data_IF_640460952788
#
_entry.id   IF_640460952788
#
_cell.length_a   1.000
_cell.length_b   1.000
_cell.length_c   1.000
_cell.angle_alpha   90.00
_cell.angle_beta   90.00
_cell.angle_gamma   90.00
#
_symmetry.space_group_name_H-M   'P 1'
#
loop_
_entity.id
_entity.type
_entity.pdbx_description
1 polymer ?
#
# COMPACT_ATOMS: atom_id res chain seq x y z
N UNK A 1 -4.29 17.92 24.06
CA UNK A 1 -4.48 16.32 22.87
C UNK A 1 -2.72 15.47 23.28
N UNK A 2 -2.81 14.11 23.92
CA UNK A 2 -2.16 13.85 23.57
C UNK A 2 -1.29 13.30 22.34
N UNK A 3 -0.15 13.73 21.95
CA UNK A 3 0.54 13.18 20.78
C UNK A 3 0.22 12.47 20.36
N UNK A 4 -0.07 11.55 19.30
CA UNK A 4 -0.11 10.73 18.75
C UNK A 4 1.23 9.45 18.93
N UNK A 5 1.16 8.27 19.56
CA UNK A 5 2.80 7.80 19.74
C UNK A 5 2.67 7.27 18.69
N UNK A 6 3.82 7.68 18.07
CA UNK A 6 4.50 7.03 16.81
C UNK A 6 5.01 4.95 17.22
N UNK A 7 3.83 4.83 17.22
CA UNK A 7 4.34 3.25 17.75
C UNK A 7 5.81 2.39 17.05
N UNK A 8 5.67 2.64 15.68
CA UNK A 8 7.25 2.48 15.35
C UNK A 8 8.77 2.87 15.63
N UNK A 9 8.24 4.77 15.58
CA UNK A 9 9.54 5.22 15.65
C UNK A 9 9.95 5.06 17.58
N UNK A 10 9.14 4.64 18.45
CA UNK A 10 8.80 4.36 19.98
C UNK A 10 10.17 3.36 19.94
N UNK A 11 9.92 2.21 19.12
CA UNK A 11 10.83 1.31 19.35
C UNK A 11 12.46 1.59 18.98
N UNK A 12 13.04 2.59 18.37
CA UNK A 12 14.26 3.05 18.26
C UNK A 12 14.32 4.21 19.17
N UNK A 13 13.36 4.56 19.97
CA UNK A 13 13.98 5.53 20.66
C UNK A 13 15.07 5.06 21.93
N UNK A 14 15.76 5.24 22.04
CA UNK A 14 17.38 5.63 23.11
C UNK A 14 17.88 4.23 22.75
N UNK A 15 17.73 3.79 21.12
CA UNK A 15 18.72 2.60 21.24
C UNK A 15 19.98 2.97 20.43
N UNK A 16 21.01 1.93 20.20
CA UNK A 16 22.22 2.49 19.59
C UNK A 16 21.84 1.84 17.95
N UNK A 17 22.02 2.85 17.27
CA UNK A 17 22.10 2.90 15.52
C UNK A 17 23.28 2.50 15.54
N UNK A 18 23.63 0.90 14.19
CA UNK A 18 22.58 0.58 13.29
C UNK A 18 22.04 -0.72 14.15
N UNK A 19 21.12 -1.12 14.22
CA UNK A 19 20.81 -2.43 14.64
C UNK A 19 21.11 -3.11 13.61
N UNK A 20 21.10 -4.36 14.29
CA UNK A 20 21.28 -5.73 13.12
C UNK A 20 20.16 -6.26 13.07
N UNK A 21 20.20 -7.25 11.57
CA UNK A 21 19.04 -7.75 10.92
C UNK A 21 18.07 -8.50 12.35
N UNK A 22 18.20 -9.40 12.81
CA UNK A 22 17.80 -10.15 13.57
C UNK A 22 17.06 -9.44 14.66
N UNK A 23 17.60 -7.88 15.47
CA UNK A 23 16.94 -6.89 16.10
C UNK A 23 15.94 -6.03 15.42
N UNK A 24 16.28 -5.91 14.30
CA UNK A 24 14.82 -5.52 13.27
C UNK A 24 13.77 -6.18 12.79
N UNK A 25 13.78 -7.89 12.88
CA UNK A 25 13.30 -8.44 12.71
C UNK A 25 12.48 -8.56 14.03
N UNK A 26 12.71 -8.78 15.27
CA UNK A 26 12.68 -9.04 16.00
C UNK A 26 11.41 -7.97 16.66
N UNK A 27 12.12 -6.60 16.62
CA UNK A 27 11.43 -5.92 16.87
C UNK A 27 10.07 -5.56 16.11
N UNK A 28 10.31 -5.94 14.62
CA UNK A 28 8.53 -5.35 13.63
C UNK A 28 7.86 -6.42 13.98
N UNK A 29 8.70 -7.72 14.32
CA UNK A 29 7.57 -8.56 14.20
C UNK A 29 6.74 -8.69 15.48
N UNK A 30 7.76 -8.81 16.89
CA UNK A 30 6.77 -8.39 18.26
C UNK A 30 5.89 -6.90 17.87
N UNK A 31 6.02 -5.86 17.31
CA UNK A 31 5.31 -4.93 16.80
C UNK A 31 4.07 -5.38 16.17
N UNK A 32 4.24 -6.26 15.04
CA UNK A 32 2.87 -6.68 14.43
C UNK A 32 1.86 -7.77 15.03
N UNK A 33 3.04 -8.75 16.14
CA UNK A 33 2.27 -9.48 17.05
C UNK A 33 1.06 -8.61 17.94
N UNK A 34 1.73 -7.93 18.54
CA UNK A 34 1.08 -6.65 19.48
C UNK A 34 -0.12 -5.97 19.06
N UNK A 35 -0.20 -5.76 17.66
CA UNK A 35 -1.64 -5.59 17.36
C UNK A 35 -2.82 -6.47 17.10
N UNK A 36 -2.39 -7.38 17.33
CA UNK A 36 -2.98 -8.59 17.35
C UNK A 36 -3.50 -9.12 15.22
N UNK A 37 -1.90 -8.90 15.25
CA UNK A 37 -2.25 -9.23 13.42
C UNK A 37 -1.65 -10.74 13.27
N UNK A 38 -1.41 -11.76 12.85
CA UNK A 38 -0.76 -12.65 12.48
C UNK A 38 -0.44 -12.17 10.82
N UNK A 39 1.04 -12.54 10.69
CA UNK A 39 1.77 -12.47 9.20
C UNK A 39 1.45 -13.46 8.36
N UNK A 40 1.17 -13.14 6.97
CA UNK A 40 0.60 -13.68 5.74
C UNK A 40 1.80 -14.54 5.60
N UNK A 41 2.21 -15.41 4.88
CA UNK A 41 3.04 -16.56 4.83
C UNK A 41 4.17 -16.01 3.67
N UNK A 42 3.38 -15.25 2.72
CA UNK A 42 4.40 -14.20 1.86
C UNK A 42 4.52 -12.84 2.59
N UNK A 43 4.01 -12.64 3.65
CA UNK A 43 4.89 -11.19 4.11
C UNK A 43 6.02 -11.57 5.17
N UNK A 44 5.87 -12.92 5.93
CA UNK A 44 7.41 -13.79 6.68
C UNK A 44 8.21 -13.49 5.63
N UNK A 45 7.95 -14.52 4.41
CA UNK A 45 9.03 -14.79 3.24
C UNK A 45 9.58 -13.04 2.69
N UNK A 46 8.73 -12.21 2.37
CA UNK A 46 9.02 -10.77 2.18
C UNK A 46 10.02 -10.53 2.78
N UNK A 47 9.59 -10.11 4.34
CA UNK A 47 10.58 -9.61 5.97
C UNK A 47 11.99 -10.32 5.68
N UNK A 48 12.16 -11.64 5.69
CA UNK A 48 13.08 -12.63 5.86
C UNK A 48 14.41 -12.00 4.52
N UNK A 49 13.31 -11.95 3.37
CA UNK A 49 14.54 -11.39 2.55
C UNK A 49 14.93 -9.91 2.79
N UNK A 50 14.32 -9.11 3.15
CA UNK A 50 14.69 -7.71 3.07
C UNK A 50 15.36 -7.54 4.21
N UNK A 51 15.58 -8.39 5.31
CA UNK A 51 16.86 -8.21 6.63
C UNK A 51 17.56 -9.21 5.93
N UNK A 52 17.83 -9.57 4.64
CA UNK A 52 18.91 -10.31 3.91
C UNK A 52 19.41 -9.32 3.18
N UNK A 53 18.76 -8.30 3.09
CA UNK A 53 19.48 -6.94 2.01
C UNK A 53 18.95 -7.72 1.16
N UNK A 54 18.40 -8.19 0.31
CA UNK A 54 17.69 -8.41 -1.18
C UNK A 54 17.08 -7.30 -1.63
N UNK A 55 16.97 -7.10 -2.83
CA UNK A 55 15.96 -6.42 -3.85
C UNK A 55 14.53 -7.23 -3.33
N UNK A 56 13.25 -6.83 -3.07
CA UNK A 56 12.01 -7.70 -2.99
C UNK A 56 11.10 -7.55 -4.17
N UNK A 57 10.20 -8.00 -5.35
CA UNK A 57 9.56 -7.90 -6.38
C UNK A 57 8.29 -8.81 -5.04
N UNK A 58 7.42 -7.94 -4.66
CA UNK A 58 6.39 -8.54 -3.98
C UNK A 58 5.19 -8.48 -5.23
N UNK A 59 5.02 -9.66 -5.73
CA UNK A 59 3.52 -9.87 -6.46
C UNK A 59 2.74 -10.61 -5.57
N UNK A 60 2.22 -10.18 -5.10
CA UNK A 60 0.70 -10.49 -3.97
C UNK A 60 -0.53 -9.69 -4.23
N UNK A 61 -1.89 -10.52 -4.48
CA UNK A 61 -3.08 -9.63 -4.92
C UNK A 61 -3.84 -8.45 -3.76
N UNK A 62 -4.38 -8.00 -4.44
CA UNK A 62 -4.79 -6.92 -3.85
C UNK A 62 -5.69 -7.22 -2.38
N UNK A 63 -5.11 -6.84 -0.98
CA UNK A 63 -5.60 -6.83 0.44
C UNK A 63 -4.99 -8.13 0.84
N UNK A 64 -3.78 -8.18 0.30
CA UNK A 64 -2.88 -9.11 1.09
C UNK A 64 -1.49 -8.67 1.93
N UNK A 65 -2.16 -7.36 2.18
CA UNK A 65 -1.41 -6.82 3.10
C UNK A 65 0.12 -6.44 2.78
N UNK A 66 0.63 -6.05 1.28
CA UNK A 66 1.79 -5.47 0.51
C UNK A 66 2.42 -4.22 1.68
N UNK A 67 1.38 -3.44 1.95
CA UNK A 67 1.53 -2.22 2.99
C UNK A 67 2.50 -2.19 4.04
N UNK A 68 2.20 -3.54 4.85
CA UNK A 68 3.16 -4.00 5.86
C UNK A 68 4.39 -4.46 5.60
N UNK A 69 4.95 -5.40 4.63
CA UNK A 69 6.20 -5.29 4.23
C UNK A 69 6.84 -4.06 3.66
N UNK A 70 5.97 -3.10 3.06
CA UNK A 70 6.62 -1.46 2.88
C UNK A 70 6.73 -0.70 4.40
N UNK A 71 6.11 -0.85 5.16
CA UNK A 71 6.50 -0.78 6.62
C UNK A 71 7.92 -1.00 7.39
N UNK A 72 7.62 -2.66 7.21
CA UNK A 72 8.46 -2.95 7.51
C UNK A 72 10.41 -2.67 6.63
N UNK A 73 9.68 -2.37 5.75
CA UNK A 73 11.16 -1.56 4.68
C UNK A 73 11.84 -0.21 5.41
N UNK A 74 10.48 0.88 5.53
CA UNK A 74 11.02 1.89 6.51
C UNK A 74 11.61 2.01 8.25
N UNK A 75 10.63 0.70 8.38
CA UNK A 75 11.94 0.51 9.86
C UNK A 75 12.86 0.36 9.48
N UNK A 76 13.30 -0.75 9.17
CA UNK A 76 14.76 -1.65 8.65
C UNK A 76 15.48 -0.11 8.39
N UNK A 77 15.24 0.61 7.57
CA UNK A 77 15.74 1.79 6.86
C UNK A 77 16.32 2.99 7.93
N UNK A 78 14.79 3.11 8.90
CA UNK A 78 15.29 3.94 10.42
C UNK A 78 15.99 3.44 11.32
N UNK A 79 15.93 2.08 11.17
CA UNK A 79 17.11 1.66 12.07
C UNK A 79 18.45 1.23 11.96
N UNK A 80 18.44 1.21 10.96
CA UNK A 80 20.24 1.52 10.22
C UNK A 80 20.50 3.25 10.31
N UNK A 81 19.74 3.79 10.39
CA UNK A 81 20.34 5.26 10.02
C UNK A 81 20.02 5.66 9.08
N UNK A 82 19.39 5.06 7.90
CA UNK A 82 19.10 5.37 6.38
C UNK A 82 17.61 5.80 5.94
N UNK A 83 17.82 6.18 4.78
CA UNK A 83 16.86 7.32 3.68
C UNK A 83 15.87 6.69 3.32
N UNK A 84 14.58 6.30 3.49
CA UNK A 84 13.59 5.30 2.52
C UNK A 84 13.03 6.37 1.54
N UNK A 85 11.97 5.76 0.48
CA UNK A 85 11.36 6.83 -0.10
C UNK A 85 10.16 6.04 -0.79
N UNK A 86 8.54 5.95 -0.32
CA UNK A 86 7.56 5.46 -1.00
C UNK A 86 6.89 6.31 -2.22
N UNK A 87 6.93 5.54 -3.32
CA UNK A 87 6.59 6.14 -4.42
C UNK A 87 5.31 5.79 -4.95
N UNK A 88 4.36 6.48 -5.04
CA UNK A 88 2.76 6.20 -5.77
C UNK A 88 2.65 6.92 -7.18
N UNK A 89 1.76 6.23 -7.68
CA UNK A 89 1.37 6.76 -9.29
C UNK A 89 0.71 8.12 -9.34
N UNK A 90 0.18 8.37 -7.97
CA UNK A 90 -0.62 9.94 -7.68
C UNK A 90 -0.74 10.41 -6.60
N UNK A 91 -0.82 12.10 -6.46
CA UNK A 91 -0.63 12.91 -5.67
C UNK A 91 -1.86 12.15 -4.43
N UNK A 92 -2.63 11.73 -4.90
CA UNK A 92 -3.79 11.39 -3.44
C UNK A 92 -3.24 10.26 -2.41
N UNK A 93 -2.45 9.49 -3.74
CA UNK A 93 -2.06 7.80 -3.12
C UNK A 93 -0.81 8.19 -2.17
N UNK A 94 -0.45 9.37 -2.08
CA UNK A 94 1.37 10.02 -1.74
C UNK A 94 0.55 10.49 -0.62
N UNK A 95 -0.20 11.01 -0.41
CA UNK A 95 -1.03 12.42 0.70
C UNK A 95 -1.76 11.18 1.17
N UNK A 96 -2.13 9.85 1.33
CA UNK A 96 -2.75 9.01 1.92
C UNK A 96 -1.61 7.68 1.93
N UNK A 97 -0.52 7.92 1.93
CA UNK A 97 0.72 7.41 2.39
C UNK A 97 1.23 8.09 3.41
N UNK A 98 1.15 9.03 3.37
CA UNK A 98 2.09 10.31 4.07
C UNK A 98 1.25 10.60 5.41
N UNK A 99 -0.45 10.41 5.54
CA UNK A 99 -0.61 10.69 6.88
C UNK A 99 -0.81 9.19 7.61
N UNK A 100 -0.63 8.15 6.77
CA UNK A 100 -0.65 6.78 7.47
C UNK A 100 0.86 6.34 7.91
N UNK A 101 1.88 6.68 7.63
CA UNK A 101 3.09 6.79 7.72
C UNK A 101 3.33 7.56 8.91
N UNK A 102 2.45 9.36 8.83
CA UNK A 102 3.02 9.64 9.85
C UNK A 102 2.35 9.28 11.26
N UNK A 103 1.52 8.38 11.27
CA UNK A 103 0.76 7.44 12.49
C UNK A 103 1.23 6.68 12.83
N UNK A 104 2.76 6.10 12.26
CA UNK A 104 3.47 4.76 12.82
C UNK A 104 4.64 5.20 13.15
N UNK A 105 5.29 6.79 12.43
CA UNK A 105 6.53 6.88 12.87
C UNK A 105 6.81 8.32 13.19
N UNK A 106 5.43 8.76 13.26
CA UNK A 106 5.69 10.45 13.74
C UNK A 106 6.12 11.72 12.52
N UNK A 107 5.12 12.38 12.68
CA UNK A 107 5.25 13.90 11.63
C UNK A 107 6.66 14.17 11.46
N UNK A 108 7.45 14.24 12.79
CA UNK A 108 8.90 14.67 12.57
C UNK A 108 9.82 13.69 11.38
N UNK A 109 9.45 12.42 11.38
CA UNK A 109 10.04 11.14 10.75
C UNK A 109 9.48 10.81 9.35
N UNK A 110 8.47 11.72 8.81
CA UNK A 110 7.90 11.79 7.53
C UNK A 110 7.90 12.61 6.97
N UNK A 111 8.48 12.89 5.89
CA UNK A 111 8.18 13.55 4.19
C UNK A 111 7.50 13.67 3.45
N UNK A 112 7.09 14.69 2.54
CA UNK A 112 6.23 14.50 1.60
C UNK A 112 6.34 15.24 0.15
N UNK A 113 6.97 15.18 -0.65
CA UNK A 113 7.14 15.73 -1.98
C UNK A 113 6.15 15.07 -2.91
N UNK A 114 5.66 16.51 -3.52
CA UNK A 114 4.91 16.09 -5.35
C UNK A 114 4.94 17.41 -5.70
N UNK A 115 4.42 17.62 -7.54
CA UNK A 115 4.75 18.73 -7.93
C UNK A 115 4.31 20.05 -7.56
N UNK A 116 3.61 20.35 -6.15
CA UNK A 116 2.78 21.35 -6.18
C UNK A 116 3.03 21.63 -4.26
N UNK A 117 3.65 20.53 -3.60
CA UNK A 117 4.07 20.72 -2.42
C UNK A 117 5.68 20.00 -1.87
N UNK A 118 5.81 20.62 -1.06
CA UNK A 118 6.87 19.36 -0.12
C UNK A 118 6.78 19.76 1.25
N UNK A 119 6.65 19.04 1.88
CA UNK A 119 6.62 18.83 3.17
C UNK A 119 8.22 18.14 4.11
N UNK A 120 8.82 18.39 5.12
CA UNK A 120 9.92 18.27 5.83
C UNK A 120 10.76 17.39 4.91
N UNK A 121 11.05 17.91 4.02
CA UNK A 121 12.46 17.17 2.63
C UNK A 121 14.01 16.36 3.34
N UNK A 122 13.73 17.00 4.36
CA UNK A 122 15.06 15.85 5.33
C UNK A 122 14.55 14.89 5.85
N UNK A 123 13.23 14.43 5.79
CA UNK A 123 12.79 13.59 7.02
C UNK A 123 13.62 12.57 6.58
N UNK A 124 13.67 10.77 7.16
CA UNK A 124 14.53 9.69 7.25
C UNK A 124 13.56 8.88 6.32
N UNK A 125 12.17 9.24 6.27
CA UNK A 125 10.87 8.54 5.31
C UNK A 125 10.20 10.05 4.58
N UNK A 126 10.36 9.37 2.89
CA UNK A 126 9.98 10.53 2.18
C UNK A 126 8.74 9.65 1.35
N UNK A 127 7.93 10.23 1.55
CA UNK A 127 6.44 9.60 0.67
C UNK A 127 6.27 11.01 -1.20
N UNK A 128 6.67 9.98 -2.12
CA UNK A 128 6.62 11.07 -3.54
C UNK A 128 5.69 10.27 -4.51
N UNK A 129 5.64 10.97 -5.78
CA UNK A 129 5.27 10.61 -6.29
C UNK A 129 6.39 10.10 -7.26
N UNK A 130 6.53 8.85 -8.88
CA UNK A 130 7.28 8.06 -9.40
C UNK A 130 8.87 9.27 -9.73
N UNK A 131 7.73 10.67 -10.40
CA UNK A 131 8.07 11.51 -11.55
C UNK A 131 9.15 12.18 -10.31
N UNK A 132 8.77 12.29 -9.66
CA UNK A 132 9.63 13.23 -8.40
C UNK A 132 11.33 12.56 -7.97
N UNK A 133 10.96 11.19 -7.82
CA UNK A 133 12.10 10.02 -7.49
C UNK A 133 12.72 10.70 -8.59
N UNK A 134 12.51 10.13 -10.13
CA UNK A 134 13.16 9.87 -11.67
C UNK A 134 13.84 10.97 -11.61
N UNK A 135 13.26 12.25 -11.28
CA UNK A 135 13.53 13.52 -11.49
C UNK A 135 15.12 13.76 -10.32
N UNK A 136 14.75 12.96 -8.49
CA UNK A 136 15.81 13.61 -7.94
C UNK A 136 17.01 12.42 -8.49
N UNK A 137 16.88 11.03 -8.72
CA UNK A 137 17.38 9.65 -9.14
C UNK A 137 18.59 10.80 -10.90
N UNK A 138 18.06 11.52 -11.33
CA UNK A 138 18.93 12.40 -12.37
C UNK A 138 19.48 13.70 -12.17
N UNK A 139 19.09 14.02 -11.35
CA UNK A 139 19.47 15.34 -11.25
C UNK A 139 20.41 15.58 -10.23
N UNK A 140 20.33 14.62 -9.33
CA UNK A 140 21.44 15.06 -8.05
C UNK A 140 22.13 13.64 -7.63
N UNK A 141 23.18 13.41 -7.60
CA UNK A 141 24.14 12.07 -7.97
C UNK A 141 24.71 12.13 -6.35
N UNK A 142 24.41 13.24 -5.78
CA UNK A 142 24.27 12.74 -4.11
C UNK A 142 23.34 12.88 -3.48
N UNK A 143 21.93 12.48 -3.62
CA UNK A 143 20.85 12.39 -2.70
C UNK A 143 20.99 10.55 -2.08
N UNK A 144 21.00 11.16 -0.89
CA UNK A 144 20.67 9.63 -0.21
C UNK A 144 19.70 8.92 -0.05
N UNK A 145 19.42 8.04 -1.38
CA UNK A 145 18.24 6.85 -1.69
C UNK A 145 18.92 5.45 -1.64
N UNK A 146 18.81 5.09 -0.39
CA UNK A 146 19.10 4.09 0.17
C UNK A 146 18.04 3.12 0.30
N UNK A 147 16.82 3.26 0.76
CA UNK A 147 15.76 2.32 0.13
C UNK A 147 14.23 2.78 -0.85
N UNK A 148 13.83 2.04 -1.83
CA UNK A 148 12.81 2.71 -2.57
C UNK A 148 11.68 1.98 -2.67
N UNK A 149 10.41 2.04 -1.92
CA UNK A 149 9.52 1.53 -2.14
C UNK A 149 8.60 1.69 -3.45
N UNK A 150 8.42 0.76 -4.62
CA UNK A 150 7.73 1.32 -5.97
C UNK A 150 6.35 0.92 -5.41
N UNK A 151 5.26 1.38 -4.89
CA UNK A 151 3.74 0.80 -5.01
C UNK A 151 3.01 0.83 -6.36
N UNK A 152 2.08 0.24 -6.98
CA UNK A 152 1.64 -0.05 -8.24
C UNK A 152 2.81 -0.09 -9.28
N UNK A 153 3.91 -1.02 -8.93
CA UNK A 153 5.08 -1.32 -9.83
C UNK A 153 4.43 -1.93 -11.55
N UNK A 154 2.83 -2.35 -11.77
CA UNK A 154 2.88 -2.67 -13.34
C UNK A 154 2.80 -1.26 -13.59
N UNK A 155 2.50 -0.12 -13.29
CA UNK A 155 2.68 1.90 -14.25
C UNK A 155 4.38 1.09 -15.14
N UNK A 156 5.28 0.37 -14.53
CA UNK A 156 6.65 0.14 -15.09
C UNK A 156 6.25 -0.02 -16.51
N UNK A 157 5.45 -0.89 -17.27
CA UNK A 157 5.14 -1.00 -18.61
C UNK A 157 3.75 -0.16 -19.07
N UNK A 158 3.56 1.30 -18.53
CA UNK A 158 2.81 2.05 -19.19
C UNK A 158 3.28 2.68 -19.91
N UNK A 159 3.18 3.29 -21.35
CA UNK A 159 3.60 3.68 -22.52
C UNK A 159 4.21 5.35 -22.21
N UNK A 160 3.45 6.31 -21.62
CA UNK A 160 3.28 7.32 -21.03
C UNK A 160 4.37 7.64 -20.21
N UNK A 161 3.99 7.10 -18.70
CA UNK A 161 4.42 6.87 -17.46
C UNK A 161 5.77 6.03 -16.99
N UNK A 162 5.69 4.97 -17.97
CA UNK A 162 6.82 3.92 -17.20
C UNK A 162 8.34 4.47 -16.79
N UNK A 163 8.40 5.59 -17.77
CA UNK A 163 10.05 5.92 -18.03
C UNK A 163 9.93 6.49 -16.44
N UNK A 164 8.98 6.49 -15.49
CA UNK A 164 9.46 7.59 -13.97
C UNK A 164 9.19 6.24 -13.18
N UNK A 165 9.00 5.43 -13.59
CA UNK A 165 9.68 3.89 -13.08
C UNK A 165 11.12 3.44 -12.98
N UNK A 166 11.13 3.31 -14.77
CA UNK A 166 12.34 2.52 -14.95
C UNK A 166 13.63 3.78 -14.14
N UNK A 167 13.68 5.12 -14.51
CA UNK A 167 14.44 5.66 -14.08
C UNK A 167 15.23 5.47 -12.85
N UNK A 168 14.62 5.16 -11.98
CA UNK A 168 15.38 5.37 -10.30
C UNK A 168 15.56 3.66 -10.28
N UNK A 169 15.68 2.46 -10.70
CA UNK A 169 16.15 1.47 -11.33
C UNK A 169 17.30 1.16 -12.08
N UNK A 170 17.46 2.02 -12.54
CA UNK A 170 19.45 2.64 -13.51
C UNK A 170 19.62 3.48 -13.58
N UNK A 171 19.49 4.28 -12.26
CA UNK A 171 20.41 5.34 -11.87
C UNK A 171 20.51 5.27 -10.65
N UNK A 172 19.82 4.53 -9.85
CA UNK A 172 20.59 4.05 -8.15
C UNK A 172 20.97 3.08 -7.78
N UNK A 173 22.08 2.76 -8.21
CA UNK A 173 22.87 1.08 -7.88
C UNK A 173 23.40 0.91 -6.78
N UNK A 174 23.05 1.57 -6.08
CA UNK A 174 23.26 1.34 -4.49
C UNK A 174 22.02 0.99 -3.59
N UNK A 175 20.63 1.40 -3.94
CA UNK A 175 19.73 1.57 -3.79
C UNK A 175 19.50 0.27 -3.34
N UNK A 176 18.11 -0.80 -2.20
CA UNK A 176 17.77 -1.97 -2.08
C UNK A 176 16.01 -1.10 -2.48
N UNK A 177 15.11 -2.10 -3.31
CA UNK A 177 14.07 -1.99 -4.26
C UNK A 177 13.11 -3.01 -3.47
N UNK A 178 11.86 -2.51 -3.42
CA UNK A 178 10.67 -3.13 -3.18
C UNK A 178 9.68 -2.60 -3.87
N UNK A 179 9.92 -3.76 -4.81
CA UNK A 179 8.94 -3.54 -5.76
C UNK A 179 7.29 -3.95 -5.79
N UNK A 180 6.38 -3.79 -5.51
CA UNK A 180 5.00 -4.17 -5.39
C UNK A 180 3.97 -3.82 -6.57
N UNK A 181 2.99 -5.11 -6.72
CA UNK A 181 2.40 -4.67 -7.29
C UNK A 181 1.37 -6.14 -7.39
N UNK A 182 -0.27 -6.19 -7.65
CA UNK A 182 -1.16 -6.65 -7.92
C UNK A 182 -1.28 -8.07 -9.30
N UNK A 183 -0.43 -6.97 -9.82
CA UNK A 183 -0.77 -7.31 -11.31
C UNK A 183 0.45 -7.50 -12.10
N UNK A 184 1.79 -8.41 -11.58
CA UNK A 184 2.98 -7.92 -12.60
C UNK A 184 2.35 -9.63 -13.06
N UNK A 185 3.08 -9.14 -14.91
CA UNK A 185 3.54 -10.07 -15.59
C UNK A 185 4.42 -11.00 -15.45
N UNK A 186 5.60 -11.36 -16.23
CA UNK A 186 7.13 -11.81 -16.33
C UNK A 186 7.55 -10.81 -15.85
N UNK A 187 8.34 -11.64 -14.38
CA UNK A 187 9.47 -10.67 -13.52
C UNK A 187 10.79 -10.58 -14.18
N UNK A 188 11.10 -12.00 -14.94
CA UNK A 188 12.56 -12.12 -15.39
C UNK A 188 13.67 -10.64 -16.19
N UNK A 189 13.49 -9.92 -16.82
CA UNK A 189 13.49 -9.08 -17.50
C UNK A 189 13.98 -7.41 -16.32
N UNK A 190 13.31 -7.93 -15.28
CA UNK A 190 13.38 -6.73 -14.11
C UNK A 190 14.43 -7.25 -13.36
N UNK A 191 14.04 -8.87 -12.96
CA UNK A 191 15.07 -9.72 -11.94
C UNK A 191 16.41 -9.59 -12.75
N UNK A 192 16.89 -9.65 -13.84
CA UNK A 192 18.06 -9.70 -14.29
C UNK A 192 18.72 -8.47 -14.44
N UNK A 193 17.50 -7.11 -14.81
CA UNK A 193 18.54 -5.94 -14.76
C UNK A 193 18.81 -5.51 -13.90
N UNK A 194 17.69 -5.79 -12.32
CA UNK A 194 18.41 -5.23 -10.70
C UNK A 194 19.62 -5.84 -10.32
N UNK A 195 19.74 -7.54 -10.54
CA UNK A 195 20.87 -8.01 -10.57
C UNK A 195 22.02 -7.50 -11.23
N UNK A 196 22.32 -7.28 -13.16
CA UNK A 196 22.79 -6.59 -13.48
C UNK A 196 23.47 -5.42 -12.91
N UNK A 197 22.58 -4.63 -12.47
CA UNK A 197 22.84 -3.05 -12.26
C UNK A 197 23.31 -2.87 -11.02
N UNK A 198 22.97 -3.30 -9.96
CA UNK A 198 23.17 -3.45 -8.76
C UNK A 198 23.91 -4.71 -7.84
N UNK A 199 24.35 -5.44 -9.04
CA UNK A 199 25.24 -6.74 -8.16
C UNK A 199 23.89 -7.45 -7.35
N UNK A 200 23.02 -7.35 -6.68
CA UNK A 200 22.44 -8.11 -6.07
C UNK A 200 21.38 -8.87 -6.70
N UNK A 201 21.17 -10.22 -5.97
CA UNK A 201 20.13 -11.10 -6.70
C UNK A 201 18.70 -10.71 -5.63
N UNK A 202 17.80 -10.34 -6.64
CA UNK A 202 16.49 -9.87 -6.17
C UNK A 202 15.80 -11.23 -5.60
N UNK A 203 14.71 -11.16 -4.41
CA UNK A 203 13.75 -12.67 -4.47
C UNK A 203 12.35 -11.78 -4.79
N UNK A 204 11.69 -12.77 -5.64
CA UNK A 204 10.39 -13.00 -5.78
C UNK A 204 9.70 -13.45 -4.97
N UNK A 205 8.75 -12.73 -4.68
CA UNK A 205 7.82 -13.31 -3.43
C UNK A 205 6.79 -13.28 -4.02
N UNK A 206 6.16 -14.50 -4.25
CA UNK A 206 4.49 -14.30 -4.72
C UNK A 206 3.40 -15.13 -4.17
N UNK A 207 2.10 -14.95 -4.27
CA UNK A 207 1.21 -15.59 -3.61
C UNK A 207 -0.13 -15.00 -4.63
N UNK A 208 -1.17 -16.28 -4.57
CA UNK A 208 -2.28 -16.31 -5.53
C UNK A 208 -3.55 -16.57 -4.63
N UNK A 209 -2.94 -16.57 -2.73
CA UNK A 209 -4.03 -16.31 -2.10
C UNK A 209 -4.43 -15.13 -1.99
N UNK A 210 -5.92 -15.00 -1.80
CA UNK A 210 -6.79 -13.80 -1.26
C UNK A 210 -7.39 -14.18 -0.09
N UNK A 211 -6.67 -13.09 0.73
CA UNK A 211 -7.57 -13.16 2.24
C UNK A 211 -8.27 -12.71 2.08
N UNK A 212 -9.16 -11.86 1.62
CA UNK A 212 -10.92 -11.25 1.06
C UNK A 212 -10.97 -12.43 -0.19
N UNK A 213 -11.88 -13.16 0.04
CA UNK A 213 -12.72 -14.03 -1.83
C UNK A 213 -13.44 -12.40 -2.48
N UNK A 214 -12.89 -13.37 -3.65
CA UNK A 214 -13.99 -12.35 -4.44
C UNK A 214 -15.28 -13.38 -5.64
N UNK A 215 -16.12 -13.18 -5.76
CA UNK A 215 -17.19 -13.81 -6.56
C UNK A 215 -17.07 -12.92 -7.95
N UNK A 216 -17.52 -13.65 -8.60
CA UNK A 216 -17.81 -12.92 -10.05
C UNK A 216 -18.92 -12.79 -10.73
N UNK A 217 -20.24 -12.25 -11.00
CA UNK A 217 -21.01 -12.14 -11.24
C UNK A 217 -21.27 -11.16 -12.56
N UNK A 218 -22.23 -11.96 -13.90
CA UNK A 218 -21.84 -10.85 -15.05
C UNK A 218 -23.58 -11.09 -14.69
N UNK A 219 -23.81 -9.84 -15.37
CA UNK A 219 -25.23 -8.89 -14.87
C UNK A 219 -25.94 -8.49 -16.61
N UNK A 220 -26.85 -9.02 -17.15
CA UNK A 220 -27.38 -8.15 -18.41
C UNK A 220 -28.74 -7.34 -18.01
N UNK A 221 -28.82 -7.08 -17.09
CA UNK A 221 -30.28 -6.60 -16.39
C UNK A 221 -29.59 -5.03 -16.58
N UNK A 222 -30.40 -3.60 -16.77
CA UNK A 222 -29.96 -2.70 -16.59
C UNK A 222 -29.59 -2.23 -14.88
N UNK A 223 -28.45 -1.31 -14.91
CA UNK A 223 -27.79 -1.30 -14.09
C UNK A 223 -29.05 -0.70 -12.58
N UNK A 224 -29.62 0.05 -13.14
CA UNK A 224 -30.74 0.66 -11.41
C UNK A 224 -31.42 -0.84 -11.32
N UNK A 225 -31.96 -1.34 -12.28
CA UNK A 225 -32.73 -3.01 -11.38
C UNK A 225 -31.64 -3.54 -10.53
N UNK A 226 -30.13 -3.91 -11.31
CA UNK A 226 -29.31 -4.67 -10.77
C UNK A 226 -28.61 -3.74 -9.51
N UNK A 227 -28.40 -2.35 -8.97
CA UNK A 227 -28.52 -2.42 -7.62
C UNK A 227 -29.86 -1.90 -6.91
N UNK A 228 -31.48 -1.90 -7.56
CA UNK A 228 -32.29 -2.38 -6.57
C UNK A 228 -32.39 -3.95 -5.94
N UNK A 229 -31.83 -4.97 -6.87
CA UNK A 229 -31.57 -5.86 -6.50
C UNK A 229 -30.65 -6.62 -5.07
N UNK A 230 -29.12 -5.92 -5.34
CA UNK A 230 -28.54 -6.07 -4.75
C UNK A 230 -28.81 -5.34 -3.23
N UNK A 231 -29.52 -4.17 -3.18
CA UNK A 231 -30.05 -3.56 -2.04
C UNK A 231 -30.90 -4.45 -1.47
N UNK A 232 -31.70 -4.69 -2.28
CA UNK A 232 -32.95 -5.39 -1.46
C UNK A 232 -32.51 -6.95 -1.00
N UNK A 233 -31.36 -7.55 -1.83
CA UNK A 233 -31.09 -8.99 -0.63
C UNK A 233 -29.67 -8.10 0.06
N UNK A 234 -29.73 -7.04 0.50
CA UNK A 234 -28.32 -6.74 1.38
C UNK A 234 -26.85 -6.64 1.14
N UNK A 235 -27.07 -6.39 -0.02
CA UNK A 235 -25.22 -7.05 -0.66
C UNK A 235 -24.89 -5.31 -0.89
N UNK A 236 -24.63 -5.18 0.17
CA UNK A 236 -24.05 -3.39 0.02
C UNK A 236 -22.97 -3.83 1.09
N UNK A 237 -22.10 -2.14 1.25
CA UNK A 237 -22.11 -1.34 0.51
C UNK A 237 -21.65 -1.56 -1.04
N UNK A 238 -22.44 -0.77 -2.24
CA UNK A 238 -21.98 -0.89 -3.64
C UNK A 238 -21.27 0.09 -3.87
N UNK A 239 -20.39 -0.11 -4.80
CA UNK A 239 -19.17 0.55 -5.55
C UNK A 239 -19.11 0.45 -6.52
N UNK A 240 -19.91 1.95 -7.10
CA UNK A 240 -20.26 1.99 -8.73
C UNK A 240 -19.00 2.77 -10.02
N UNK A 241 -17.95 2.00 -10.61
CA UNK A 241 -17.01 2.31 -11.17
C UNK A 241 -17.41 2.62 -12.99
N UNK A 242 -17.46 3.98 -13.43
CA UNK A 242 -17.14 4.41 -14.33
C UNK A 242 -15.89 4.48 -15.14
N UNK A 243 -15.57 4.30 -16.56
CA UNK A 243 -14.31 5.00 -17.31
C UNK A 243 -13.82 6.09 -17.05
N UNK A 244 -14.90 7.18 -17.24
CA UNK A 244 -14.68 8.50 -17.16
C UNK A 244 -14.87 9.25 -16.13
N UNK A 245 -14.85 10.76 -15.46
CA UNK A 245 -15.51 10.84 -14.80
C UNK A 245 -16.94 11.64 -15.17
N UNK A 246 -17.00 12.22 -16.34
CA UNK A 246 -18.25 12.55 -17.12
C UNK A 246 -19.27 11.30 -16.82
N UNK A 247 -18.67 10.36 -17.46
CA UNK A 247 -19.73 9.10 -17.67
C UNK A 247 -20.40 8.67 -15.91
N UNK A 248 -19.28 9.20 -15.05
CA UNK A 248 -19.46 8.46 -13.63
C UNK A 248 -20.88 9.83 -13.15
N UNK A 249 -20.48 11.27 -13.21
CA UNK A 249 -21.56 12.05 -13.22
C UNK A 249 -22.90 11.76 -14.16
N UNK A 250 -23.26 11.63 -15.22
CA UNK A 250 -24.27 11.26 -15.96
C UNK A 250 -24.74 9.95 -15.16
N UNK A 251 -24.14 9.09 -14.91
CA UNK A 251 -24.75 7.92 -14.17
C UNK A 251 -25.35 8.03 -12.60
N UNK A 252 -24.67 9.09 -12.34
CA UNK A 252 -24.92 9.40 -11.08
C UNK A 252 -26.69 10.71 -10.79
N UNK A 253 -26.44 11.50 -11.87
CA UNK A 253 -28.00 12.05 -12.22
C UNK A 253 -28.83 11.02 -12.76
N UNK A 254 -28.54 10.47 -13.78
CA UNK A 254 -29.78 9.14 -13.93
C UNK A 254 -30.26 8.28 -12.70
N UNK A 255 -29.24 7.56 -11.23
CA UNK A 255 -29.48 7.08 -10.41
C UNK A 255 -30.39 8.18 -9.60
N UNK A 256 -30.03 9.32 -9.80
CA UNK A 256 -30.93 10.26 -8.52
C UNK A 256 -32.58 10.24 -8.78
N UNK A 257 -32.81 10.11 -9.85
CA UNK A 257 -34.32 9.99 -11.06
C UNK A 257 -35.03 8.91 -10.37
N UNK A 258 -34.11 7.65 -10.33
CA UNK A 258 -34.68 6.16 -9.45
C UNK A 258 -35.11 6.40 -8.02
N UNK A 259 -35.92 6.31 -7.35
CA UNK A 259 -36.41 6.28 -6.05
C UNK A 259 -36.16 4.75 -5.66
N UNK A 260 -34.89 4.63 -5.26
CA UNK A 260 -34.05 3.36 -4.39
C UNK A 260 -34.14 3.34 -3.10
N UNK A 261 -34.43 4.45 -2.22
CA UNK A 261 -34.80 4.39 -0.65
C UNK A 261 -35.65 4.12 -0.32
N UNK A 262 -36.87 4.09 -1.20
CA UNK A 262 -38.37 3.76 -0.09
C UNK A 262 -38.32 2.14 0.04
N UNK A 263 -37.66 1.43 -0.83
CA UNK A 263 -37.55 -0.24 -0.90
C UNK A 263 -37.37 -0.32 0.30
N UNK A 264 -36.12 -0.03 0.93
CA UNK A 264 -35.33 0.43 2.04
C UNK A 264 -36.16 0.53 3.39
N UNK A 265 -37.10 1.73 3.23
CA UNK A 265 -37.48 2.02 4.88
C UNK A 265 -38.64 1.43 4.66
N UNK A 266 -39.32 1.05 3.54
CA UNK A 266 -40.46 -0.29 3.54
C UNK A 266 -40.21 -1.76 4.45
N UNK A 267 -38.72 -2.34 3.88
CA UNK A 267 -38.58 -3.36 4.40
C UNK A 267 -37.97 -3.02 6.10
N UNK A 268 -37.69 -1.82 6.78
CA UNK A 268 -37.43 -1.83 8.36
C UNK A 268 -38.76 -2.05 9.17
N UNK A 269 -39.96 -1.30 8.03
CA UNK A 269 -41.14 -1.74 8.83
C UNK A 269 -41.66 -3.04 9.50
N UNK A 270 -41.35 -4.16 8.57
CA UNK A 270 -42.45 -5.55 8.48
C UNK A 270 -41.44 -6.53 8.72
N UNK A 271 -40.49 -6.27 9.71
CA UNK A 271 -39.62 -6.90 10.50
C UNK A 271 -39.59 -6.68 12.08
N UNK A 272 -40.65 -6.35 13.14
CA UNK A 272 -40.28 -6.53 14.61
C UNK A 272 -39.33 -7.02 15.25
N UNK A 273 -38.80 -6.22 16.21
CA UNK A 273 -38.14 -6.56 17.54
C UNK A 273 -37.11 -7.76 17.50
N UNK A 274 -35.88 -6.82 16.73
CA UNK A 274 -34.40 -7.40 17.24
C UNK A 274 -34.24 -7.86 18.88
N UNK A 275 -34.54 -8.63 19.36
CA UNK A 275 -34.02 -9.33 20.52
C UNK A 275 -32.68 -9.87 20.49
N UNK A 276 -31.97 -9.01 21.41
CA UNK A 276 -30.59 -8.78 21.61
C UNK A 276 -30.29 -10.03 22.09
N UNK A 277 -29.41 -11.19 21.51
CA UNK A 277 -28.95 -12.53 22.81
C UNK A 277 -27.34 -12.07 22.91
N UNK A 278 -27.36 -12.41 24.68
CA UNK A 278 -26.05 -12.02 24.83
C UNK A 278 -24.78 -13.08 24.81
N UNK A 279 -23.93 -12.61 24.13
CA UNK A 279 -23.00 -13.91 23.61
C UNK A 279 -22.34 -14.61 25.10
N UNK A 280 -22.66 -15.31 25.32
CA UNK A 280 -22.44 -16.57 26.27
C UNK A 280 -20.34 -16.91 26.41
N UNK A 281 -19.88 -15.81 27.43
CA UNK A 281 -18.56 -16.50 27.48
C UNK A 281 -18.63 -18.13 28.18
N UNK A 282 -17.88 -18.69 27.53
CA UNK A 282 -17.70 -20.17 28.07
C UNK A 282 -15.83 -20.38 27.77
N UNK A 283 -15.47 -19.97 29.02
CA UNK A 283 -13.98 -20.91 29.94
C UNK A 283 -13.16 -21.63 28.53
#
# INVERSE_FOLDING_TARGET
>A
MATPTAPLAALLAGKKLPLDGDEILSHFVGYVSGTGLDLYPAQEEALLELVAGKHIILNTPTGSGKSLVATAMHFKAMAEGKVSFYTCPIKALVSEKFFALCELYGPDNVGMMTGDATINRGAPIICCTAEILANLALRDTGAQVDYVIMDEFHYYSDRERGVAWQIPLLALPRTTFLLMSATLGETRPIEQSLRSITGREPAVVRSLARPVPLDFEYRETPLHETIADLITTRRYPIYLVNFTQRAAAEEAQNLMSVDMSRNVVRGRHSSGTCQATPRSRSA
#
